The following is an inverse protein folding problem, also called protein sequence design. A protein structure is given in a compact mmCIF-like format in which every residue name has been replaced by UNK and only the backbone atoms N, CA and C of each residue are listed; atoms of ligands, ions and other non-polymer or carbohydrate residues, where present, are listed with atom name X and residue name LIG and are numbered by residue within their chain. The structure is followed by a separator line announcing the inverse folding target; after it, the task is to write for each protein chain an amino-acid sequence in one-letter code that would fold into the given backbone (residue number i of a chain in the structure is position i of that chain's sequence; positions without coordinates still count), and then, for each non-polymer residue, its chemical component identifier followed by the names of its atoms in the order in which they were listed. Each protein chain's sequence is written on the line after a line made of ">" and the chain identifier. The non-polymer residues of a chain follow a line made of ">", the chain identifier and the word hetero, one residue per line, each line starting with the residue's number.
data_IF_368451614615
#
_entry.id   IF_368451614615
#
_cell.length_a   1.000
_cell.length_b   1.000
_cell.length_c   1.000
_cell.angle_alpha   90.00
_cell.angle_beta   90.00
_cell.angle_gamma   90.00
#
_symmetry.space_group_name_H-M   'P 1'
#
loop_
_entity.id
_entity.type
_entity.pdbx_description
1 polymer ?
#
# COMPACT_ATOMS: atom_id res chain seq x y z
N UNK A 1 -10.18 13.02 -5.36
CA UNK A 1 -9.37 12.23 -4.34
C UNK A 1 -10.70 12.40 -3.12
N UNK A 2 -11.34 11.38 -2.46
CA UNK A 2 -12.14 11.04 -1.20
C UNK A 2 -11.53 12.10 0.18
N UNK A 3 -12.23 13.07 0.48
CA UNK A 3 -11.50 13.25 1.90
C UNK A 3 -12.24 13.42 2.63
N UNK A 4 -12.00 13.28 4.21
CA UNK A 4 -12.39 13.89 5.25
C UNK A 4 -12.39 14.93 6.26
N UNK A 5 -12.88 15.72 6.77
CA UNK A 5 -12.39 16.56 8.16
C UNK A 5 -12.37 16.13 9.12
N UNK A 6 -11.75 16.59 10.29
CA UNK A 6 -11.55 15.66 11.09
C UNK A 6 -11.25 17.04 12.23
N UNK A 7 -12.25 17.64 12.63
CA UNK A 7 -11.95 18.72 13.82
C UNK A 7 -12.80 19.21 15.22
N UNK A 8 -13.01 19.76 16.32
CA UNK A 8 -13.69 19.60 16.92
C UNK A 8 -14.55 20.71 16.81
N UNK A 9 -13.83 22.00 16.47
CA UNK A 9 -14.45 23.46 16.47
C UNK A 9 -14.74 23.45 14.98
N UNK A 10 -16.42 23.95 15.55
CA UNK A 10 -17.24 23.55 14.22
C UNK A 10 -16.91 24.88 13.52
N UNK A 11 -16.27 26.24 13.91
CA UNK A 11 -15.86 26.87 12.77
C UNK A 11 -14.73 26.79 12.41
N UNK A 12 -13.33 25.95 12.58
CA UNK A 12 -12.50 25.47 11.99
C UNK A 12 -13.12 24.64 11.10
N UNK A 13 -14.25 23.76 10.92
CA UNK A 13 -14.43 22.50 10.25
C UNK A 13 -15.12 23.24 9.09
N UNK A 14 -15.70 24.28 9.25
CA UNK A 14 -16.63 25.22 7.78
C UNK A 14 -16.11 26.14 7.44
N UNK A 15 -14.31 26.29 8.03
CA UNK A 15 -13.41 26.92 6.84
C UNK A 15 -12.48 26.04 6.35
N UNK A 16 -12.37 24.89 6.85
CA UNK A 16 -12.40 23.57 6.42
C UNK A 16 -12.72 23.44 4.96
N UNK A 17 -14.55 22.98 5.25
CA UNK A 17 -15.39 22.72 4.20
C UNK A 17 -15.16 24.05 2.77
N UNK A 18 -14.70 24.99 3.23
CA UNK A 18 -14.92 26.31 2.10
C UNK A 18 -13.61 26.22 1.25
N UNK A 19 -12.19 25.88 1.96
CA UNK A 19 -11.15 25.62 1.46
C UNK A 19 -10.91 24.20 0.55
N UNK A 20 -12.06 23.26 0.75
CA UNK A 20 -12.13 21.69 0.24
C UNK A 20 -12.71 21.80 -1.15
N UNK A 21 -13.92 23.02 -1.08
CA UNK A 21 -14.82 23.45 -2.07
C UNK A 21 -13.99 24.20 -3.59
N UNK A 22 -12.92 24.63 -3.39
CA UNK A 22 -12.24 25.28 -4.23
C UNK A 22 -10.73 24.48 -4.84
N UNK A 23 -10.79 22.68 -4.18
CA UNK A 23 -9.85 22.07 -5.20
C UNK A 23 -11.32 20.87 -5.62
N UNK A 24 -11.36 21.12 -7.10
CA UNK A 24 -12.40 20.70 -7.76
C UNK A 24 -12.14 19.12 -7.93
N UNK A 25 -11.13 18.63 -7.38
CA UNK A 25 -10.81 17.26 -7.55
C UNK A 25 -11.05 16.51 -5.82
N UNK A 26 -11.03 17.27 -4.99
CA UNK A 26 -11.87 16.81 -3.36
C UNK A 26 -13.17 16.64 -3.32
N UNK A 27 -13.40 15.09 -2.86
CA UNK A 27 -14.91 15.47 -2.98
C UNK A 27 -14.81 14.54 -0.97
N UNK A 28 -15.52 15.49 -0.16
CA UNK A 28 -16.13 15.49 0.88
C UNK A 28 -17.33 14.60 1.07
N UNK A 29 -16.51 13.78 2.02
CA UNK A 29 -17.63 12.16 2.26
C UNK A 29 -17.86 12.64 3.68
N UNK A 30 -17.66 13.19 4.55
CA UNK A 30 -17.58 12.87 5.69
C UNK A 30 -17.16 14.12 6.45
N UNK A 31 -17.90 14.77 7.79
CA UNK A 31 -17.25 16.08 8.87
C UNK A 31 -17.19 14.73 10.19
N UNK A 32 -16.22 14.74 11.01
CA UNK A 32 -16.20 14.65 12.18
C UNK A 32 -15.95 15.16 13.43
N UNK A 33 -16.39 15.62 14.29
CA UNK A 33 -16.09 16.24 15.31
C UNK A 33 -14.83 15.91 16.50
N UNK A 34 -15.10 14.40 16.41
CA UNK A 34 -14.33 13.15 17.36
C UNK A 34 -13.38 12.42 16.61
N UNK A 35 -11.89 12.31 17.05
CA UNK A 35 -11.24 11.05 16.89
C UNK A 35 -11.87 9.56 16.30
N UNK A 36 -12.99 9.44 17.32
CA UNK A 36 -13.56 8.21 17.49
C UNK A 36 -14.71 7.90 16.69
N UNK A 37 -14.94 8.82 16.40
CA UNK A 37 -16.11 9.34 15.05
C UNK A 37 -15.59 8.86 13.40
N UNK A 38 -14.53 9.47 13.55
CA UNK A 38 -13.39 9.72 12.20
C UNK A 38 -13.24 8.05 12.07
N UNK A 39 -12.42 7.21 13.53
CA UNK A 39 -12.07 5.95 13.43
C UNK A 39 -13.16 4.99 12.83
N UNK A 40 -14.23 5.23 13.36
CA UNK A 40 -15.43 4.02 13.14
C UNK A 40 -15.77 4.64 11.66
N UNK A 41 -15.83 5.30 11.29
CA UNK A 41 -15.84 6.04 9.38
C UNK A 41 -15.23 5.16 8.43
N UNK A 42 -13.82 5.52 9.29
CA UNK A 42 -12.76 5.55 7.49
C UNK A 42 -13.21 3.60 7.90
N UNK A 43 -13.44 2.83 9.04
CA UNK A 43 -13.77 1.65 8.29
C UNK A 43 -15.01 1.19 7.69
N UNK A 44 -15.99 1.98 7.13
CA UNK A 44 -17.17 1.88 6.58
C UNK A 44 -17.19 3.03 5.19
N UNK A 45 -16.30 4.12 5.09
CA UNK A 45 -16.66 4.69 3.98
C UNK A 45 -14.78 4.84 3.32
N UNK A 46 -14.82 4.77 1.76
CA UNK A 46 -13.37 4.63 1.36
C UNK A 46 -13.14 6.22 1.38
N UNK A 47 -12.12 6.17 2.22
CA UNK A 47 -11.44 8.12 2.53
C UNK A 47 -9.72 7.61 1.97
N UNK A 48 -9.88 8.70 1.03
CA UNK A 48 -8.12 8.67 0.95
C UNK A 48 -7.54 9.36 1.41
N UNK A 49 -8.12 11.18 2.16
CA UNK A 49 -7.48 12.14 2.67
C UNK A 49 -8.09 12.30 3.95
N UNK A 50 -7.15 12.34 5.30
CA UNK A 50 -7.70 12.78 6.38
C UNK A 50 -7.04 14.61 6.50
N UNK A 51 -8.03 15.52 6.48
CA UNK A 51 -7.96 16.85 7.19
C UNK A 51 -8.30 16.89 8.71
N UNK A 52 -7.30 16.56 9.30
CA UNK A 52 -7.26 15.84 10.87
C UNK A 52 -6.57 17.37 11.30
N UNK A 53 -7.37 17.69 12.45
CA UNK A 53 -6.85 18.40 13.69
C UNK A 53 -5.93 17.34 14.40
N UNK A 54 -5.06 18.47 14.87
CA UNK A 54 -3.72 17.49 15.88
C UNK A 54 -4.29 17.51 17.47
N UNK A 55 -5.03 18.57 17.67
CA UNK A 55 -5.68 19.34 19.15
C UNK A 55 -7.10 18.50 19.00
N UNK A 56 -7.47 17.48 19.85
CA UNK A 56 -9.06 17.44 19.93
C UNK A 56 -8.90 16.80 21.23
N UNK A 57 -9.90 17.21 22.15
CA UNK A 57 -10.52 16.17 23.40
C UNK A 57 -10.27 14.58 23.24
N UNK A 58 -10.51 13.96 24.13
CA UNK A 58 -10.19 12.38 24.08
C UNK A 58 -8.88 12.20 24.00
N UNK A 59 -8.91 11.95 22.41
CA UNK A 59 -8.07 11.23 21.22
C UNK A 59 -7.48 11.77 20.35
N UNK A 60 -6.09 12.41 20.23
CA UNK A 60 -5.31 13.69 19.65
C UNK A 60 -5.54 12.96 17.96
N UNK A 61 -5.17 13.81 17.18
CA UNK A 61 -5.30 13.54 15.65
C UNK A 61 -3.88 12.68 15.86
N UNK A 62 -2.95 13.26 16.65
CA UNK A 62 -1.55 11.90 16.36
C UNK A 62 -1.66 10.50 16.74
N UNK A 63 -2.25 10.53 17.87
CA UNK A 63 -2.77 9.14 18.35
C UNK A 63 -3.98 7.99 17.28
N UNK A 64 -5.12 9.00 16.81
CA UNK A 64 -5.77 8.33 15.66
C UNK A 64 -4.53 7.83 14.48
N UNK A 65 -3.84 9.06 14.30
CA UNK A 65 -3.16 8.51 12.84
C UNK A 65 -1.70 7.08 13.14
N UNK A 66 -1.85 6.91 14.19
CA UNK A 66 -1.09 5.44 14.87
C UNK A 66 -2.02 4.86 14.96
N UNK A 67 -3.27 4.63 15.11
CA UNK A 67 -4.15 3.39 14.94
C UNK A 67 -4.26 3.57 13.54
N UNK A 68 -4.59 4.29 12.77
CA UNK A 68 -4.69 4.15 11.16
C UNK A 68 -3.42 3.62 10.34
N UNK A 69 -2.21 3.64 10.73
CA UNK A 69 -1.14 3.16 10.07
C UNK A 69 -1.19 1.97 9.11
N UNK A 70 -2.14 1.13 9.63
CA UNK A 70 -2.22 0.04 8.76
C UNK A 70 -2.85 0.02 7.26
N UNK A 71 -3.42 1.67 7.10
CA UNK A 71 -4.25 1.84 5.83
C UNK A 71 -3.57 2.59 4.97
N UNK A 72 -3.97 2.35 3.92
CA UNK A 72 -3.22 3.35 2.83
C UNK A 72 -4.06 4.82 2.65
N UNK A 73 -4.03 6.00 3.63
CA UNK A 73 -4.93 6.62 3.67
C UNK A 73 -3.56 8.13 4.03
N UNK A 74 -4.03 8.73 3.84
CA UNK A 74 -3.29 9.82 3.62
C UNK A 74 -3.55 11.00 4.33
N UNK A 75 -2.47 11.74 5.32
CA UNK A 75 -3.23 12.85 6.03
C UNK A 75 -2.30 13.90 6.35
N UNK A 76 -3.32 15.05 5.96
CA UNK A 76 -2.80 16.27 6.04
C UNK A 76 -3.43 17.11 7.58
N UNK A 77 -1.87 17.47 8.60
CA UNK A 77 -2.40 17.73 9.97
C UNK A 77 -2.92 18.84 9.89
N UNK A 78 -3.76 19.84 10.47
CA UNK A 78 -4.05 21.08 11.11
C UNK A 78 -3.99 21.06 12.24
N UNK A 79 -3.33 22.37 12.56
CA UNK A 79 -3.23 23.06 14.11
C UNK A 79 -2.78 23.99 14.46
N UNK A 80 -3.28 24.15 15.34
CA UNK A 80 -2.58 25.99 15.59
C UNK A 80 -0.69 25.81 16.31
N UNK A 81 -0.63 24.91 16.53
CA UNK A 81 1.06 25.06 17.07
C UNK A 81 1.91 24.38 16.58
N UNK A 82 3.23 25.38 16.10
CA UNK A 82 3.92 24.70 15.26
C UNK A 82 4.82 23.80 15.62
N UNK A 83 5.00 23.56 16.85
CA UNK A 83 5.96 22.53 17.77
C UNK A 83 5.32 20.68 17.46
N UNK A 84 4.35 20.12 17.10
CA UNK A 84 4.19 19.29 16.18
C UNK A 84 4.75 18.87 14.64
N UNK A 85 5.22 19.91 14.67
CA UNK A 85 6.20 19.64 12.73
C UNK A 85 6.80 18.41 12.90
N UNK A 86 7.65 17.91 14.39
CA UNK A 86 8.81 16.71 14.44
C UNK A 86 7.91 15.39 14.12
N UNK A 87 6.74 15.52 15.08
CA UNK A 87 5.77 13.82 15.04
C UNK A 87 5.01 14.13 13.93
N UNK A 88 4.48 14.87 12.94
CA UNK A 88 4.48 14.85 11.68
C UNK A 88 4.94 14.26 10.92
N UNK A 89 6.47 15.17 10.69
CA UNK A 89 7.64 14.47 10.12
C UNK A 89 7.90 12.88 10.57
N UNK A 90 7.87 12.00 11.76
CA UNK A 90 8.24 11.04 12.17
C UNK A 90 6.75 9.70 11.96
N UNK A 91 5.49 10.51 11.44
CA UNK A 91 4.44 9.91 10.94
C UNK A 91 4.38 9.57 9.91
N UNK A 92 5.29 10.14 8.82
CA UNK A 92 5.19 10.26 7.57
C UNK A 92 3.32 11.11 6.90
N UNK A 93 3.31 11.85 7.59
CA UNK A 93 2.14 12.56 6.86
C UNK A 93 2.61 12.95 5.41
N UNK A 94 1.19 13.55 4.60
CA UNK A 94 1.38 14.42 3.79
C UNK A 94 1.59 15.07 3.50
N UNK A 95 1.32 16.05 4.48
CA UNK A 95 2.04 17.43 4.93
C UNK A 95 0.95 17.64 6.04
N UNK A 96 1.12 19.71 6.58
CA UNK A 96 1.45 19.91 8.03
C UNK A 96 0.72 21.15 7.64
N UNK A 97 -0.15 21.96 7.93
CA UNK A 97 -0.81 22.94 8.06
C UNK A 97 -1.65 23.57 9.32
N UNK A 98 -0.90 24.98 9.64
CA UNK A 98 -1.15 25.79 10.84
C UNK A 98 -2.17 26.55 10.34
N UNK A 99 -2.94 26.77 11.17
CA UNK A 99 -4.33 27.79 11.52
C UNK A 99 -3.64 29.46 12.10
N UNK A 100 -4.24 29.99 11.00
CA UNK A 100 -5.55 30.07 10.10
C UNK A 100 -4.99 29.72 8.97
N UNK A 101 -5.61 28.76 8.21
CA UNK A 101 -4.95 28.04 7.39
C UNK A 101 -5.07 29.08 5.69
N UNK A 102 -3.77 29.34 5.14
CA UNK A 102 -4.04 30.44 3.78
C UNK A 102 -4.63 29.52 2.60
N UNK A 103 -5.90 29.61 1.87
CA UNK A 103 -6.00 29.10 0.73
C UNK A 103 -4.93 28.77 -0.43
N UNK A 104 -3.85 29.58 -0.63
CA UNK A 104 -2.68 29.03 -1.41
C UNK A 104 -1.84 27.52 -0.77
N UNK A 105 -1.52 28.05 0.63
CA UNK A 105 -1.30 26.91 1.42
C UNK A 105 -1.58 26.25 1.56
N UNK A 106 -3.11 25.97 1.07
CA UNK A 106 -3.98 24.41 1.20
C UNK A 106 -3.62 23.88 -0.32
N UNK A 107 -4.09 24.46 -1.08
CA UNK A 107 -3.74 23.95 -2.37
C UNK A 107 -2.79 23.23 -2.69
N UNK A 108 -1.56 24.28 -2.19
CA UNK A 108 0.03 23.11 -2.58
C UNK A 108 -0.09 22.53 -1.46
N UNK A 109 -0.81 22.06 -0.41
CA UNK A 109 -0.73 20.88 0.18
C UNK A 109 -1.64 19.55 -0.27
N UNK A 110 -2.84 19.64 -1.13
CA UNK A 110 -3.71 19.30 -1.48
C UNK A 110 -2.63 18.46 -2.88
N UNK A 111 -1.97 19.48 -3.54
CA UNK A 111 -0.91 18.97 -5.14
C UNK A 111 -0.33 18.13 -4.39
N UNK A 112 0.50 18.00 -3.34
CA UNK A 112 1.54 17.27 -2.56
C UNK A 112 0.73 16.13 -2.01
N UNK A 113 -0.47 15.84 -1.36
CA UNK A 113 -0.92 14.72 -1.07
C UNK A 113 -1.35 13.80 -2.15
N UNK A 114 -1.81 14.64 -3.70
CA UNK A 114 -1.68 14.28 -5.09
C UNK A 114 -0.74 13.50 -5.79
N UNK A 115 0.12 13.92 -5.86
CA UNK A 115 1.42 13.47 -6.30
C UNK A 115 1.55 12.23 -5.09
N UNK A 116 1.29 11.97 -4.09
CA UNK A 116 1.59 10.85 -3.15
C UNK A 116 0.66 9.79 -3.43
N UNK A 117 -0.60 10.20 -3.44
CA UNK A 117 -1.70 9.10 -4.23
C UNK A 117 -1.91 8.13 -5.16
N UNK A 118 -1.13 9.62 -6.44
CA UNK A 118 -0.71 9.02 -7.49
C UNK A 118 0.38 8.14 -7.39
N UNK A 119 1.32 8.25 -6.50
CA UNK A 119 2.49 7.61 -6.92
C UNK A 119 2.14 6.20 -6.52
N UNK A 120 1.47 6.38 -5.16
CA UNK A 120 1.10 5.04 -4.24
C UNK A 120 0.19 4.41 -5.54
N UNK A 121 -0.75 4.60 -6.09
CA UNK A 121 -1.60 4.09 -7.08
C UNK A 121 -0.84 3.54 -8.13
N UNK A 122 0.08 4.16 -8.31
CA UNK A 122 1.00 3.48 -9.64
C UNK A 122 1.64 2.64 -9.21
N UNK A 123 1.96 2.25 -7.47
CA UNK A 123 2.76 0.66 -6.63
C UNK A 123 2.17 0.46 -6.78
N UNK A 124 0.07 0.59 -6.41
CA UNK A 124 -0.45 -0.20 -6.38
C UNK A 124 -1.32 -1.37 -7.87
N UNK A 125 -1.19 0.13 -8.91
CA UNK A 125 -1.02 -0.51 -10.44
C UNK A 125 -0.03 -1.43 -10.82
N UNK A 126 1.11 -1.37 -9.87
CA UNK A 126 2.27 -2.43 -10.19
C UNK A 126 1.84 -3.90 -9.39
N UNK A 127 0.92 -3.53 -8.93
CA UNK A 127 -0.16 -5.28 -8.21
C UNK A 127 -0.95 -5.79 -9.70
N UNK A 128 -1.37 -4.36 -10.27
CA UNK A 128 -2.13 -4.94 -11.52
C UNK A 128 -1.37 -5.45 -12.87
N UNK A 129 -0.27 -4.93 -12.85
CA UNK A 129 1.11 -5.09 -14.28
C UNK A 129 0.43 -6.20 -14.44
N UNK A 130 0.27 -6.52 -15.29
CA UNK A 130 0.06 -7.88 -16.49
C UNK A 130 1.60 -8.87 -16.39
N UNK A 131 2.09 -8.09 -16.65
CA UNK A 131 3.93 -8.44 -16.82
C UNK A 131 4.86 -7.69 -15.99
N UNK A 132 5.64 -7.95 -16.10
CA UNK A 132 7.36 -7.49 -15.72
C UNK A 132 8.30 -7.17 -16.72
N UNK A 133 9.16 -6.18 -16.79
CA UNK A 133 10.79 -6.23 -17.22
C UNK A 133 11.49 -7.32 -16.23
N UNK A 134 12.32 -7.84 -17.20
CA UNK A 134 13.36 -8.49 -17.14
C UNK A 134 14.49 -8.28 -17.03
N UNK A 135 16.47 -8.45 -16.83
CA UNK A 135 17.16 -8.42 -17.60
C UNK A 135 17.84 -9.67 -17.73
N UNK A 136 17.63 -10.26 -18.83
CA UNK A 136 18.39 -11.69 -19.56
C UNK A 136 19.59 -11.29 -20.36
N UNK A 137 20.41 -12.19 -20.08
CA UNK A 137 21.88 -11.94 -20.64
C UNK A 137 22.04 -10.01 -21.44
N UNK A 138 21.80 -9.43 -20.77
CA UNK A 138 21.80 -8.19 -21.24
C UNK A 138 20.57 -7.88 -22.29
N UNK A 139 19.72 -8.58 -22.09
CA UNK A 139 18.13 -7.63 -23.14
C UNK A 139 17.23 -7.57 -21.72
N UNK A 140 16.55 -6.53 -22.49
CA UNK A 140 15.33 -6.62 -21.38
C UNK A 140 13.89 -7.00 -22.19
N UNK A 141 13.64 -8.44 -21.23
CA UNK A 141 12.44 -9.18 -21.56
C UNK A 141 11.48 -8.75 -21.05
N UNK A 142 10.15 -8.42 -21.60
CA UNK A 142 8.66 -8.56 -20.91
C UNK A 142 8.36 -10.00 -20.69
N UNK A 143 7.93 -9.94 -19.42
CA UNK A 143 7.21 -11.35 -19.15
C UNK A 143 5.80 -10.89 -18.68
N UNK A 144 4.61 -11.96 -19.26
CA UNK A 144 3.41 -11.40 -18.65
C UNK A 144 3.88 -12.41 -17.32
N UNK A 145 3.41 -12.14 -15.89
CA UNK A 145 3.17 -12.44 -14.64
C UNK A 145 2.67 -13.74 -14.90
N UNK A 146 0.97 -13.48 -15.40
CA UNK A 146 0.31 -14.97 -15.70
C UNK A 146 1.44 -16.31 -16.38
N UNK A 147 2.05 -16.19 -16.92
CA UNK A 147 3.55 -16.87 -17.29
C UNK A 147 4.43 -17.66 -16.71
N UNK A 148 4.12 -17.03 -15.04
CA UNK A 148 5.62 -16.94 -14.54
C UNK A 148 4.78 -17.97 -13.33
N UNK A 149 5.22 -19.36 -13.55
CA UNK A 149 4.78 -20.51 -12.43
C UNK A 149 5.75 -20.53 -10.82
N UNK A 150 7.10 -20.31 -11.51
CA UNK A 150 7.89 -20.18 -9.69
C UNK A 150 8.89 -19.62 -9.78
N UNK A 151 9.95 -19.19 -9.22
CA UNK A 151 11.29 -18.81 -9.43
C UNK A 151 12.07 -19.36 -7.76
N UNK A 152 13.55 -19.75 -8.51
CA UNK A 152 14.60 -20.33 -7.84
C UNK A 152 15.42 -19.61 -7.51
N UNK A 153 16.20 -19.81 -6.17
CA UNK A 153 17.44 -19.31 -6.16
C UNK A 153 18.85 -20.11 -6.66
N UNK A 154 19.53 -19.38 -7.43
CA UNK A 154 20.86 -19.82 -7.96
C UNK A 154 22.12 -19.75 -7.50
N UNK A 155 22.29 -19.25 -6.01
CA UNK A 155 23.67 -18.41 -6.09
C UNK A 155 23.36 -16.80 -5.97
N UNK A 156 23.91 -16.39 -6.99
CA UNK A 156 23.69 -14.36 -7.26
C UNK A 156 22.95 -14.40 -8.16
N UNK A 157 22.42 -15.49 -8.84
CA UNK A 157 20.86 -15.51 -9.31
C UNK A 157 19.82 -16.14 -8.68
N UNK A 158 18.58 -15.95 -10.04
CA UNK A 158 17.31 -16.49 -10.07
C UNK A 158 17.37 -17.11 -11.22
N UNK A 159 16.32 -18.46 -11.45
CA UNK A 159 16.09 -18.66 -12.18
C UNK A 159 14.74 -18.07 -12.32
N UNK A 160 13.66 -17.86 -12.92
CA UNK A 160 12.31 -17.39 -13.47
C UNK A 160 11.65 -18.59 -14.35
N UNK A 161 11.09 -19.39 -13.99
CA UNK A 161 10.26 -20.35 -14.85
C UNK A 161 8.35 -19.85 -15.46
N UNK A 162 8.84 -20.15 -16.69
CA UNK A 162 7.75 -19.83 -17.28
C UNK A 162 6.73 -21.18 -17.99
N UNK A 163 5.79 -20.96 -18.36
CA UNK A 163 4.77 -21.93 -19.22
C UNK A 163 5.64 -22.32 -19.90
N UNK A 164 7.10 -21.77 -21.11
CA UNK A 164 7.45 -22.10 -22.01
C UNK A 164 9.27 -22.13 -21.86
N UNK A 165 9.56 -21.31 -21.17
CA UNK A 165 11.49 -21.38 -20.50
C UNK A 165 11.74 -20.97 -19.12
N UNK A 166 12.56 -21.13 -19.15
CA UNK A 166 13.52 -20.18 -18.01
C UNK A 166 14.18 -19.08 -17.97
N UNK A 167 14.26 -18.09 -17.16
CA UNK A 167 14.92 -16.85 -17.37
C UNK A 167 16.01 -16.64 -16.33
N UNK A 168 17.26 -16.47 -16.57
CA UNK A 168 18.15 -15.99 -15.65
C UNK A 168 18.42 -14.51 -15.31
N UNK A 169 18.40 -14.52 -13.97
CA UNK A 169 18.21 -12.72 -13.88
C UNK A 169 19.36 -12.44 -12.60
N UNK A 170 20.27 -11.56 -12.71
CA UNK A 170 21.50 -11.11 -11.74
C UNK A 170 20.38 -10.91 -10.51
N UNK A 171 19.97 -11.44 -9.28
CA UNK A 171 18.86 -10.30 -8.69
C UNK A 171 18.90 -11.44 -7.11
N UNK A 172 17.87 -11.06 -6.07
CA UNK A 172 17.74 -11.94 -5.13
C UNK A 172 16.43 -12.07 -4.81
N UNK A 173 15.89 -13.64 -4.51
CA UNK A 173 14.50 -13.67 -4.15
C UNK A 173 14.05 -13.03 -3.06
N UNK A 174 14.59 -12.10 -2.35
CA UNK A 174 14.06 -11.29 -1.50
C UNK A 174 13.75 -9.71 -2.31
N UNK A 175 14.80 -9.68 -3.27
CA UNK A 175 14.37 -8.38 -4.04
C UNK A 175 13.08 -8.63 -5.04
N UNK A 176 13.30 -9.61 -5.96
CA UNK A 176 11.83 -10.39 -6.47
C UNK A 176 10.68 -10.32 -5.28
N UNK A 177 10.33 -10.85 -4.43
CA UNK A 177 9.16 -10.96 -3.21
C UNK A 177 8.84 -9.51 -3.10
N UNK A 178 9.83 -8.06 -2.51
CA UNK A 178 9.27 -7.14 -2.46
C UNK A 178 8.81 -6.53 -4.09
N UNK A 179 8.76 -6.92 -5.16
CA UNK A 179 8.82 -6.89 -6.40
C UNK A 179 7.57 -7.06 -6.87
N UNK A 180 6.85 -8.33 -6.94
CA UNK A 180 6.09 -9.36 -7.45
C UNK A 180 4.85 -9.47 -6.50
N UNK A 181 4.02 -9.09 -6.96
CA UNK A 181 2.45 -8.78 -6.25
C UNK A 181 1.92 -9.67 -5.46
N UNK A 182 2.05 -9.73 -4.09
CA UNK A 182 1.71 -10.39 -3.24
C UNK A 182 0.77 -11.65 -3.32
N UNK A 183 -0.91 -10.98 -4.02
CA UNK A 183 -1.79 -11.41 -4.16
C UNK A 183 -1.27 -12.68 -5.24
N UNK A 184 -0.47 -12.55 -6.32
CA UNK A 184 -0.04 -13.92 -7.18
C UNK A 184 0.47 -14.67 -6.65
N UNK A 185 1.78 -14.39 -6.09
CA UNK A 185 3.53 -14.68 -5.86
C UNK A 185 3.24 -15.16 -4.27
N UNK A 186 3.81 -16.08 -3.95
CA UNK A 186 4.02 -15.98 -2.45
C UNK A 186 5.47 -17.23 -2.20
N UNK A 187 6.25 -16.66 -1.23
CA UNK A 187 7.37 -17.57 -1.03
C UNK A 187 7.88 -18.44 -0.58
N UNK A 188 7.71 -19.88 -0.61
CA UNK A 188 7.20 -21.08 -0.25
C UNK A 188 8.69 -21.72 0.67
N UNK A 189 9.63 -21.39 0.03
CA UNK A 189 11.06 -21.89 0.59
C UNK A 189 11.98 -20.90 1.00
N UNK A 190 13.17 -20.95 1.35
CA UNK A 190 14.17 -19.86 1.04
C UNK A 190 14.72 -20.28 -0.05
N UNK A 191 14.57 -20.88 -0.76
CA UNK A 191 15.12 -20.62 -2.40
C UNK A 191 14.10 -21.07 -3.21
N UNK A 192 12.53 -20.44 -3.11
CA UNK A 192 11.79 -20.74 -3.99
C UNK A 192 10.84 -19.79 -3.91
N UNK A 193 9.91 -19.10 -4.74
CA UNK A 193 8.81 -17.94 -4.77
C UNK A 193 8.04 -19.00 -5.65
N UNK A 194 6.64 -19.32 -5.25
CA UNK A 194 5.58 -20.13 -6.12
C UNK A 194 4.32 -18.83 -6.92
N UNK A 195 3.98 -18.93 -7.93
CA UNK A 195 2.82 -18.58 -8.39
C UNK A 195 1.92 -19.09 -7.88
N UNK A 196 0.79 -18.52 -6.97
CA UNK A 196 -0.55 -19.24 -6.19
C UNK A 196 -1.54 -19.70 -7.08
N UNK A 197 -1.43 -19.28 -7.81
CA UNK A 197 -3.04 -19.67 -9.49
C UNK A 197 -1.95 -20.65 -10.14
N UNK A 198 -1.24 -21.19 -10.21
CA UNK A 198 -0.35 -21.59 -10.66
C UNK A 198 -0.27 -23.51 -10.21
N UNK A 199 -0.21 -23.62 -9.00
CA UNK A 199 -0.06 -25.01 -8.18
C UNK A 199 -1.51 -25.64 -8.38
N UNK A 200 -1.03 -27.52 -8.87
CA UNK A 200 -1.97 -28.10 -9.73
C UNK A 200 -2.49 -29.11 -8.00
N UNK A 201 -1.63 -28.90 -7.85
CA UNK A 201 -1.84 -29.64 -6.17
C UNK A 201 -0.38 -29.57 -5.56
N UNK A 202 -0.64 -29.95 -3.81
CA UNK A 202 0.05 -29.88 -3.15
C UNK A 202 -0.41 -31.73 -2.55
N UNK A 203 0.98 -32.16 -2.16
CA UNK A 203 1.42 -33.29 -1.91
C UNK A 203 2.50 -33.61 -0.81
N UNK A 204 2.69 -34.09 0.52
CA UNK A 204 3.61 -34.08 1.43
C UNK A 204 4.51 -32.96 1.52
N UNK A 205 3.81 -31.91 1.65
CA UNK A 205 4.57 -30.67 1.95
C UNK A 205 5.89 -30.00 0.53
N UNK A 206 5.07 -30.60 -0.35
CA UNK A 206 5.68 -30.28 -1.89
C UNK A 206 4.47 -29.75 -2.94
N UNK A 207 4.87 -28.39 -3.49
CA UNK A 207 3.83 -27.97 -4.39
C UNK A 207 4.05 -28.74 -5.60
N UNK A 208 3.22 -29.24 -6.87
CA UNK A 208 3.50 -29.12 -8.00
C UNK A 208 2.83 -28.38 -8.70
N UNK A 209 3.71 -27.84 -9.88
CA UNK A 209 2.93 -26.96 -10.95
C UNK A 209 3.66 -26.93 -12.05
N UNK A 210 2.76 -27.49 -13.05
CA UNK A 210 3.32 -27.42 -14.49
C UNK A 210 4.22 -28.54 -14.45
N UNK A 211 4.21 -29.97 -13.68
CA UNK A 211 5.00 -30.84 -14.08
C UNK A 211 6.64 -30.86 -13.12
N UNK A 212 6.81 -29.44 -11.99
CA UNK A 212 7.56 -29.02 -11.83
C UNK A 212 7.27 -29.43 -10.23
N UNK A 213 7.92 -29.83 -9.00
CA UNK A 213 8.23 -30.08 -7.68
C UNK A 213 9.05 -28.72 -7.27
N UNK A 214 8.18 -28.02 -5.91
CA UNK A 214 8.70 -27.45 -5.45
C UNK A 214 8.88 -27.74 -4.23
N UNK A 215 9.60 -27.32 -3.36
CA UNK A 215 9.66 -27.50 -1.80
C UNK A 215 9.33 -26.68 -0.90
N UNK A 216 7.93 -27.01 -0.41
CA UNK A 216 7.32 -25.96 0.87
C UNK A 216 7.97 -26.02 2.33
N UNK A 217 9.14 -25.45 3.01
CA UNK A 217 9.56 -25.81 4.08
C UNK A 217 8.32 -24.93 5.24
N UNK A 218 8.71 -25.87 6.26
CA UNK A 218 7.67 -25.83 7.37
C UNK A 218 7.45 -24.55 7.91
N UNK A 219 8.26 -23.54 7.90
CA UNK A 219 8.04 -22.17 8.13
C UNK A 219 6.98 -21.57 7.15
N UNK A 220 6.59 -21.94 6.08
CA UNK A 220 6.16 -20.94 5.25
C UNK A 220 4.41 -22.37 5.05
N UNK A 221 4.44 -23.24 5.49
CA UNK A 221 3.19 -24.21 5.83
C UNK A 221 1.84 -23.38 6.14
N UNK A 222 1.81 -22.93 7.18
CA UNK A 222 1.09 -22.19 7.55
C UNK A 222 0.48 -21.07 6.80
N UNK A 223 1.12 -20.07 6.65
CA UNK A 223 1.40 -19.12 5.53
C UNK A 223 0.20 -19.16 4.34
N UNK A 224 0.89 -20.68 3.45
CA UNK A 224 0.27 -20.82 2.35
C UNK A 224 -0.90 -22.29 2.49
N UNK A 225 -1.26 -22.35 3.47
CA UNK A 225 -2.71 -22.77 4.03
C UNK A 225 -4.26 -21.99 4.00
N UNK A 226 -3.80 -20.66 4.31
CA UNK A 226 -4.03 -19.54 5.05
C UNK A 226 -4.69 -19.08 3.39
N UNK A 227 -3.86 -18.89 2.53
CA UNK A 227 -4.07 -18.39 1.12
C UNK A 227 -4.61 -19.56 0.27
N UNK A 228 -4.64 -20.55 0.38
CA UNK A 228 -5.41 -21.28 -0.72
C UNK A 228 -6.64 -21.49 -0.18
N UNK A 229 -7.41 -21.65 -0.97
CA UNK A 229 -9.44 -21.33 -0.81
C UNK A 229 -9.92 -22.83 -0.76
N UNK A 230 -9.43 -23.60 0.50
CA UNK A 230 -9.37 -24.73 1.17
C UNK A 230 -11.42 -24.43 1.39
N UNK A 231 -12.73 -25.73 0.87
CA UNK A 231 -13.57 -26.10 0.92
C UNK A 231 -13.73 -27.13 1.85
#
# INVERSE_FOLDING_TARGET
>A
MRCMIVDDNKLARMAMVQLVSMADDLELVAECETAIECFQLVKKEKVDLLLLDIEMPGMSGIELTRHLADKNLLIIFTTAKKEYAVEAFELNVADYLIKPINPARFLKSIEKAREIFESNSQEMNVAEKEFVFIKDSGVLKRINMDDILFIEAMGDYVKLYTNQKFHVIHTTLKALEEKLPAAKFMRVHRSYISAINKIDFIEEGVINAANHTIPVADAYRSALQKRLNLL
#
